data_IF_892439022813
#
_entry.id   IF_892439022813
#
_cell.length_a   1.000
_cell.length_b   1.000
_cell.length_c   1.000
_cell.angle_alpha   90.00
_cell.angle_beta   90.00
_cell.angle_gamma   90.00
#
_symmetry.space_group_name_H-M   'P 1'
#
loop_
_entity.id
_entity.type
_entity.pdbx_description
1 polymer ?
#
# COMPACT_ATOMS: atom_id res chain seq x y z
N UNK A 1 -47.55 48.88 41.95
CA UNK A 1 -46.76 48.56 41.07
C UNK A 1 -44.94 47.57 42.06
N UNK A 2 -45.22 46.24 41.25
CA UNK A 2 -44.21 45.61 41.76
C UNK A 2 -44.61 43.97 41.01
N UNK A 3 -45.59 43.47 40.64
CA UNK A 3 -45.32 42.36 40.06
C UNK A 3 -45.05 42.40 38.89
N UNK A 4 -44.83 43.12 38.00
CA UNK A 4 -44.20 43.63 36.60
C UNK A 4 -42.66 43.44 36.98
N UNK A 5 -42.34 43.81 37.68
CA UNK A 5 -40.26 43.74 38.14
C UNK A 5 -40.45 42.44 38.31
N UNK A 6 -41.33 41.42 39.63
CA UNK A 6 -40.72 40.02 39.21
C UNK A 6 -40.85 39.08 38.09
N UNK A 7 -41.61 39.47 37.47
CA UNK A 7 -41.77 38.17 36.07
C UNK A 7 -40.61 38.90 34.98
N UNK A 8 -40.11 40.19 35.09
CA UNK A 8 -39.13 40.25 34.16
C UNK A 8 -37.82 39.78 34.84
N UNK A 9 -37.80 40.26 36.24
CA UNK A 9 -36.53 39.03 37.05
C UNK A 9 -36.74 37.45 36.41
N UNK A 10 -37.86 37.49 36.43
CA UNK A 10 -37.60 35.80 36.40
C UNK A 10 -37.59 35.63 35.22
N UNK A 11 -38.10 36.22 34.06
CA UNK A 11 -37.25 36.10 32.40
C UNK A 11 -35.96 36.30 32.08
N UNK A 12 -35.70 37.46 32.94
CA UNK A 12 -34.09 37.68 32.88
C UNK A 12 -33.26 36.41 33.08
N UNK A 13 -33.18 35.87 34.27
CA UNK A 13 -32.83 34.17 34.71
C UNK A 13 -33.04 33.38 33.86
N UNK A 14 -34.00 32.77 33.22
CA UNK A 14 -34.36 32.04 32.14
C UNK A 14 -33.92 32.03 31.03
N UNK A 15 -33.40 33.47 30.44
CA UNK A 15 -32.53 34.27 29.00
C UNK A 15 -31.09 33.93 29.18
N UNK A 16 -30.75 33.77 30.12
CA UNK A 16 -29.11 33.51 30.30
C UNK A 16 -28.74 31.65 29.87
N UNK A 17 -29.43 31.16 29.94
CA UNK A 17 -29.51 29.29 29.17
C UNK A 17 -29.55 29.19 28.33
N UNK A 18 -29.81 30.37 27.30
CA UNK A 18 -29.99 30.38 25.87
C UNK A 18 -29.24 30.89 24.93
N UNK A 19 -27.99 30.93 26.25
CA UNK A 19 -26.33 31.33 25.28
C UNK A 19 -25.24 30.46 25.80
N UNK A 20 -25.54 29.38 26.51
CA UNK A 20 -24.70 28.37 26.61
C UNK A 20 -24.72 27.29 25.89
N UNK A 21 -23.86 27.62 24.28
CA UNK A 21 -23.36 26.84 23.64
C UNK A 21 -22.94 25.32 24.58
N UNK A 22 -22.93 24.14 24.43
CA UNK A 22 -22.45 23.34 24.82
C UNK A 22 -21.11 22.61 24.34
N UNK A 23 -19.88 22.87 25.64
CA UNK A 23 -18.85 22.83 24.90
C UNK A 23 -18.42 21.64 24.85
N UNK A 24 -18.38 20.82 23.60
CA UNK A 24 -17.70 19.89 22.97
C UNK A 24 -16.26 19.47 23.19
N UNK A 25 -15.81 18.00 23.61
CA UNK A 25 -14.58 18.07 24.24
C UNK A 25 -14.08 17.26 22.62
N UNK A 26 -12.81 17.17 22.70
CA UNK A 26 -12.00 16.60 21.32
C UNK A 26 -12.22 15.34 20.84
N UNK A 27 -12.80 14.41 22.30
CA UNK A 27 -13.25 13.00 21.55
C UNK A 27 -14.53 12.55 21.45
N UNK A 28 -15.57 14.02 21.41
CA UNK A 28 -16.79 14.24 21.06
C UNK A 28 -16.81 14.48 19.60
N UNK A 29 -16.00 15.24 19.21
CA UNK A 29 -15.82 15.89 17.81
C UNK A 29 -14.90 14.53 17.46
N UNK A 30 -13.97 13.81 17.62
CA UNK A 30 -13.17 12.65 17.00
C UNK A 30 -14.70 11.50 16.42
N UNK A 31 -15.52 11.16 17.85
CA UNK A 31 -16.88 10.59 17.25
C UNK A 31 -17.64 10.45 16.37
N UNK A 32 -18.11 11.56 16.37
CA UNK A 32 -19.17 12.42 15.57
C UNK A 32 -18.66 13.24 14.41
N UNK A 33 -19.18 12.35 13.17
CA UNK A 33 -18.91 13.54 12.09
C UNK A 33 -19.19 14.32 11.69
N UNK A 34 -20.84 14.23 11.93
CA UNK A 34 -21.91 15.51 11.45
C UNK A 34 -21.86 16.47 12.57
N UNK A 35 -21.32 16.25 13.81
CA UNK A 35 -20.75 17.08 14.90
C UNK A 35 -19.61 18.48 14.06
N UNK A 36 -18.61 17.55 13.95
CA UNK A 36 -17.30 17.98 13.16
C UNK A 36 -18.08 18.95 11.88
N UNK A 37 -18.22 18.53 11.53
CA UNK A 37 -19.09 19.09 9.55
C UNK A 37 -19.98 20.52 10.10
N UNK A 38 -20.72 20.59 11.34
CA UNK A 38 -21.93 21.54 11.23
C UNK A 38 -20.72 22.49 11.93
N UNK A 39 -19.92 22.06 12.97
CA UNK A 39 -19.08 23.07 13.90
C UNK A 39 -17.93 23.50 12.71
N UNK A 40 -17.58 22.74 11.77
CA UNK A 40 -16.56 23.39 10.77
C UNK A 40 -17.62 24.09 10.04
N UNK A 41 -18.48 24.52 9.54
CA UNK A 41 -19.19 25.40 8.93
C UNK A 41 -20.04 26.26 9.92
N UNK A 42 -19.90 26.30 11.38
CA UNK A 42 -20.49 27.54 12.16
C UNK A 42 -18.76 28.27 12.37
N UNK A 43 -17.75 27.32 12.34
CA UNK A 43 -16.65 28.19 13.12
C UNK A 43 -15.88 28.73 11.48
N UNK A 44 -16.04 28.77 10.53
CA UNK A 44 -15.56 28.50 8.75
C UNK A 44 -13.71 29.01 9.06
N UNK A 45 -13.12 29.76 8.35
CA UNK A 45 -11.98 30.18 8.51
C UNK A 45 -11.29 30.90 10.17
N UNK A 46 -12.49 31.87 10.80
CA UNK A 46 -11.77 33.19 11.88
C UNK A 46 -12.87 32.41 13.04
N UNK A 47 -13.37 31.56 13.04
CA UNK A 47 -13.97 30.98 14.50
C UNK A 47 -12.87 30.60 15.38
N UNK A 48 -13.20 31.64 16.76
CA UNK A 48 -12.41 31.52 17.88
C UNK A 48 -12.83 30.51 19.33
N UNK A 49 -14.04 30.02 18.98
CA UNK A 49 -14.70 29.45 19.64
C UNK A 49 -14.17 28.49 20.97
N UNK A 50 -14.12 28.14 21.96
CA UNK A 50 -13.29 26.71 22.31
C UNK A 50 -13.84 25.32 21.72
N UNK A 51 -14.89 25.35 20.81
CA UNK A 51 -15.69 24.51 20.26
C UNK A 51 -14.78 24.18 19.07
N UNK A 52 -14.35 25.47 18.42
CA UNK A 52 -13.42 25.82 16.99
C UNK A 52 -12.83 25.18 17.19
N UNK A 53 -11.43 25.59 18.39
CA UNK A 53 -10.46 25.16 18.77
C UNK A 53 -10.53 23.91 18.97
N UNK A 54 -11.50 23.22 19.83
CA UNK A 54 -11.72 21.21 19.91
C UNK A 54 -12.07 20.81 18.57
N UNK A 55 -12.89 21.60 17.82
CA UNK A 55 -12.77 20.79 16.65
C UNK A 55 -11.79 20.38 15.58
N UNK A 56 -10.67 21.88 15.19
CA UNK A 56 -9.72 21.75 14.74
C UNK A 56 -8.70 21.13 15.53
N UNK A 57 -8.43 20.11 16.37
CA UNK A 57 -7.97 19.90 17.22
C UNK A 57 -8.22 18.24 16.92
N UNK A 58 -9.40 17.79 17.38
CA UNK A 58 -10.31 16.83 16.52
C UNK A 58 -9.80 16.19 14.98
N UNK A 59 -9.76 17.10 14.19
CA UNK A 59 -9.13 17.13 12.79
C UNK A 59 -7.75 16.77 12.82
N UNK A 60 -6.96 17.18 13.24
CA UNK A 60 -5.17 17.16 13.32
C UNK A 60 -5.10 15.52 13.79
N UNK A 61 -5.86 15.49 14.68
CA UNK A 61 -5.80 13.97 15.35
C UNK A 61 -5.94 12.85 14.84
N UNK A 62 -7.56 13.33 14.02
CA UNK A 62 -7.66 12.19 13.28
C UNK A 62 -7.72 11.96 11.73
N UNK A 63 -6.58 13.07 11.56
CA UNK A 63 -5.83 13.07 10.11
C UNK A 63 -4.17 12.45 10.22
N UNK A 64 -3.96 12.23 11.72
CA UNK A 64 -2.75 11.79 11.86
C UNK A 64 -2.99 10.25 12.20
N UNK A 65 -3.68 9.80 12.57
CA UNK A 65 -4.35 8.34 12.88
C UNK A 65 -4.64 8.11 11.19
N UNK A 66 -5.21 8.75 10.63
CA UNK A 66 -5.04 8.13 9.00
C UNK A 66 -4.33 7.83 8.07
N UNK A 67 -3.07 9.02 8.45
CA UNK A 67 -1.87 9.11 8.13
C UNK A 67 -0.92 7.87 8.74
N UNK A 68 -1.29 7.52 10.07
CA UNK A 68 -0.42 6.16 10.41
C UNK A 68 -1.10 4.57 9.89
N UNK A 69 -2.04 4.95 9.76
CA UNK A 69 -3.00 3.71 9.51
C UNK A 69 -2.42 3.26 7.99
N UNK A 70 -2.51 4.66 7.39
CA UNK A 70 -1.91 4.07 5.30
C UNK A 70 -0.39 4.05 5.34
N UNK A 71 0.27 4.61 6.44
CA UNK A 71 1.68 4.60 6.43
C UNK A 71 1.88 2.92 6.75
N UNK A 72 1.36 2.28 7.52
CA UNK A 72 0.90 0.99 8.15
C UNK A 72 0.78 0.57 6.85
N UNK A 73 -0.34 0.35 6.41
CA UNK A 73 -0.60 -0.69 5.00
C UNK A 73 0.59 -0.50 4.10
N UNK A 74 0.88 0.81 3.49
CA UNK A 74 1.79 1.15 2.41
C UNK A 74 2.98 -0.12 2.82
N UNK A 75 3.57 0.04 3.98
CA UNK A 75 4.59 -1.02 4.63
C UNK A 75 4.64 -1.96 4.46
N UNK A 76 3.11 -2.73 4.42
CA UNK A 76 2.64 -3.96 4.26
C UNK A 76 2.89 -4.58 2.94
N UNK A 77 2.03 -3.38 2.11
CA UNK A 77 2.55 -4.06 0.76
C UNK A 77 3.98 -4.11 0.16
N UNK A 78 4.43 -3.02 0.48
CA UNK A 78 6.27 -3.10 0.49
C UNK A 78 6.81 -4.05 0.29
N UNK A 79 6.50 -4.69 1.85
CA UNK A 79 6.86 -5.64 2.29
C UNK A 79 6.22 -7.43 1.14
N UNK A 80 5.10 -6.71 1.26
CA UNK A 80 4.70 -7.88 0.41
C UNK A 80 5.16 -8.22 -0.87
N UNK A 81 4.96 -7.24 -1.30
CA UNK A 81 5.55 -6.88 -3.39
C UNK A 81 7.26 -7.31 -3.31
N UNK A 82 8.04 -7.00 -2.22
CA UNK A 82 9.67 -7.43 -1.89
C UNK A 82 9.69 -8.72 -1.95
N UNK A 83 8.86 -9.54 -1.23
CA UNK A 83 8.95 -10.93 -1.03
C UNK A 83 8.22 -11.81 -2.40
N UNK A 84 7.13 -11.46 -2.94
CA UNK A 84 6.57 -11.38 -4.48
C UNK A 84 7.67 -11.34 -5.64
N UNK A 85 8.49 -10.64 -5.24
CA UNK A 85 9.55 -10.07 -6.36
C UNK A 85 10.65 -11.06 -6.20
N UNK A 86 11.24 -11.15 -4.35
CA UNK A 86 12.14 -12.14 -4.83
C UNK A 86 11.78 -13.61 -4.74
N UNK A 87 11.01 -14.44 -4.63
CA UNK A 87 10.03 -15.43 -5.03
C UNK A 87 10.14 -15.53 -6.79
N UNK A 88 9.52 -14.86 -7.41
CA UNK A 88 9.83 -14.65 -8.76
C UNK A 88 11.04 -14.36 -9.58
N UNK A 89 12.27 -13.91 -8.78
CA UNK A 89 13.65 -13.63 -9.29
C UNK A 89 14.34 -15.23 -9.00
N UNK A 90 13.97 -15.78 -7.88
CA UNK A 90 14.26 -17.13 -7.72
C UNK A 90 13.80 -18.03 -8.95
N UNK A 91 12.40 -17.82 -8.48
CA UNK A 91 12.25 -19.43 -9.91
C UNK A 91 12.46 -18.83 -11.13
N UNK A 92 12.68 -18.10 -11.50
CA UNK A 92 13.43 -17.14 -12.79
C UNK A 92 15.20 -17.41 -13.17
N UNK A 93 15.67 -17.56 -12.07
CA UNK A 93 16.91 -17.89 -11.65
C UNK A 93 17.15 -19.57 -11.64
N UNK A 94 16.18 -20.29 -11.36
CA UNK A 94 16.07 -21.67 -11.23
C UNK A 94 15.90 -22.14 -12.92
N UNK A 95 14.62 -21.39 -13.46
CA UNK A 95 14.77 -21.93 -14.76
C UNK A 95 15.63 -21.94 -15.77
N UNK A 96 16.72 -20.27 -15.45
CA UNK A 96 17.60 -20.13 -16.59
C UNK A 96 18.74 -20.79 -16.49
N UNK A 97 18.97 -21.62 -15.14
CA UNK A 97 19.88 -22.39 -14.99
C UNK A 97 19.07 -23.76 -15.20
N UNK A 98 18.33 -24.49 -15.15
CA UNK A 98 17.56 -25.12 -15.89
C UNK A 98 17.97 -25.32 -17.41
N UNK A 99 17.36 -24.24 -18.11
CA UNK A 99 17.60 -24.38 -19.24
C UNK A 99 19.05 -24.02 -19.53
N UNK A 100 19.79 -23.59 -19.50
CA UNK A 100 21.72 -23.56 -19.72
C UNK A 100 22.20 -24.93 -19.42
N UNK A 101 21.29 -26.10 -18.55
CA UNK A 101 22.32 -27.47 -18.26
C UNK A 101 21.46 -28.00 -19.30
N UNK A 102 19.93 -27.95 -19.69
CA UNK A 102 19.55 -28.74 -20.93
C UNK A 102 20.13 -28.47 -22.11
N UNK A 103 20.63 -27.22 -22.17
CA UNK A 103 21.23 -26.90 -23.68
C UNK A 103 22.79 -27.20 -23.70
N UNK A 104 23.32 -27.32 -22.89
CA UNK A 104 24.86 -28.01 -22.78
C UNK A 104 24.80 -29.40 -23.01
N UNK A 105 24.10 -30.58 -22.28
CA UNK A 105 23.79 -31.28 -22.43
C UNK A 105 23.01 -31.59 -24.11
N UNK A 106 22.30 -30.43 -24.28
CA UNK A 106 22.38 -31.20 -25.92
C UNK A 106 23.19 -30.45 -27.01
N UNK A 107 23.87 -29.72 -27.05
CA UNK A 107 24.88 -29.41 -27.46
C UNK A 107 26.11 -30.49 -27.34
N UNK A 108 26.64 -30.75 -25.97
CA UNK A 108 27.06 -31.76 -25.93
C UNK A 108 26.94 -33.70 -26.92
N UNK A 109 25.75 -32.97 -26.55
CA UNK A 109 24.82 -34.13 -27.20
C UNK A 109 25.00 -34.60 -28.96
N UNK A 110 24.84 -33.36 -29.73
CA UNK A 110 24.77 -32.75 -30.71
C UNK A 110 26.02 -33.11 -31.38
N UNK A 111 27.44 -32.58 -30.54
CA UNK A 111 28.61 -32.71 -30.77
C UNK A 111 29.57 -34.06 -30.96
N UNK A 112 28.84 -34.88 -29.73
CA UNK A 112 29.27 -36.38 -29.89
C UNK A 112 28.76 -37.15 -31.38
N UNK A 113 27.53 -36.95 -31.88
CA UNK A 113 26.98 -37.58 -32.85
C UNK A 113 27.47 -36.65 -33.91
N UNK A 114 27.70 -35.50 -34.07
CA UNK A 114 28.69 -35.11 -35.16
C UNK A 114 30.30 -35.64 -35.24
N UNK A 115 30.95 -35.98 -34.11
CA UNK A 115 32.11 -36.69 -34.58
C UNK A 115 31.60 -37.84 -34.31
N UNK A 116 30.69 -39.02 -34.02
CA UNK A 116 30.53 -40.07 -34.55
C UNK A 116 30.12 -40.59 -36.03
N UNK A 117 29.48 -39.67 -36.44
CA UNK A 117 29.43 -39.44 -38.08
C UNK A 117 30.38 -38.87 -38.71
N UNK A 118 31.92 -38.23 -38.51
CA UNK A 118 32.73 -37.82 -39.22
C UNK A 118 33.78 -39.21 -38.64
N UNK A 119 33.63 -39.86 -38.06
CA UNK A 119 34.85 -41.00 -37.90
C UNK A 119 33.86 -42.17 -38.64
N UNK A 120 32.88 -42.22 -38.59
CA UNK A 120 32.38 -43.47 -39.82
C UNK A 120 32.75 -42.96 -41.29
N UNK A 121 32.52 -41.70 -41.72
CA UNK A 121 32.40 -41.49 -42.84
C UNK A 121 34.45 -41.53 -43.01
N UNK A 122 35.04 -41.02 -42.32
CA UNK A 122 36.44 -41.46 -42.17
C UNK A 122 36.92 -42.75 -42.65
N UNK A 123 36.12 -43.85 -41.82
CA UNK A 123 36.39 -44.99 -41.72
C UNK A 123 36.08 -45.72 -43.02
N UNK A 124 34.46 -45.40 -43.55
CA UNK A 124 34.00 -45.64 -45.02
C UNK A 124 35.12 -45.24 -46.11
N UNK A 125 35.54 -43.86 -45.92
CA UNK A 125 36.68 -43.18 -46.97
C UNK A 125 37.99 -44.66 -47.03
N UNK A 126 38.41 -44.47 -46.10
CA UNK A 126 39.76 -45.51 -46.01
C UNK A 126 39.50 -46.65 -46.02
N UNK A 127 38.74 -47.58 -46.13
CA UNK A 127 37.99 -48.71 -46.65
C UNK A 127 37.98 -48.90 -48.13
N UNK A 128 36.96 -47.74 -49.25
CA UNK A 128 37.36 -47.66 -50.00
C UNK A 128 38.51 -46.89 -50.61
N UNK A 129 39.03 -46.56 -50.49
CA UNK A 129 40.67 -46.08 -51.12
C UNK A 129 41.17 -47.47 -50.72
N UNK A 130 41.53 -48.41 -50.01
CA UNK A 130 41.88 -49.85 -49.99
C UNK A 130 41.47 -50.72 -50.74
N UNK A 131 40.17 -50.49 -50.86
CA UNK A 131 39.55 -51.71 -52.00
C UNK A 131 40.04 -50.98 -53.44
N UNK A 132 40.20 -49.32 -53.68
CA UNK A 132 40.75 -48.74 -54.65
C UNK A 132 42.04 -49.27 -54.96
N UNK A 133 42.87 -49.36 -54.30
CA UNK A 133 44.59 -49.89 -54.60
C UNK A 133 44.92 -51.13 -54.66
N UNK A 134 44.20 -52.11 -54.69
CA UNK A 134 44.28 -53.18 -54.58
C UNK A 134 43.46 -54.06 -55.88
#
# INVERSE_FOLDING_TARGET
MNKVLITTLLLGTGLIAAGCEKTYSVAEFKKDEKLRFEWDAKCGFAGTSKNCENMRLAFLELQKEYEAKEAERSRKIAEENRKRYEEFMAKQKARIKKMREENQKFLAEQRAKRRAEEERRAKERAEEEQQNNN
#
